data_IF_435912530778
#
_entry.id   IF_435912530778
#
_cell.length_a   1.000
_cell.length_b   1.000
_cell.length_c   1.000
_cell.angle_alpha   90.00
_cell.angle_beta   90.00
_cell.angle_gamma   90.00
#
_symmetry.space_group_name_H-M   'P 1'
#
loop_
_entity.id
_entity.type
_entity.pdbx_description
1 polymer ?
#
# COMPACT_ATOMS: atom_id res chain seq x y z
N UNK A 1 -23.04 -4.37 -16.18
CA UNK A 1 -22.91 -5.25 -15.01
C UNK A 1 -21.81 -5.75 -14.82
N UNK A 2 -20.88 -5.17 -13.78
CA UNK A 2 -19.66 -5.98 -13.93
C UNK A 2 -19.47 -6.29 -12.38
N UNK A 3 -19.90 -7.78 -11.60
CA UNK A 3 -19.82 -8.47 -10.60
C UNK A 3 -18.55 -8.47 -10.45
N UNK A 4 -17.70 -8.03 -10.17
CA UNK A 4 -16.36 -8.03 -8.99
C UNK A 4 -16.27 -9.06 -8.09
N UNK A 5 -16.03 -10.35 -8.00
CA UNK A 5 -15.91 -10.97 -6.86
C UNK A 5 -14.57 -10.42 -5.46
N UNK A 6 -15.03 -10.65 -4.65
CA UNK A 6 -14.39 -10.19 -3.32
C UNK A 6 -12.91 -11.23 -3.28
N UNK A 7 -12.00 -10.90 -3.83
CA UNK A 7 -10.34 -11.37 -4.17
C UNK A 7 -10.20 -11.92 -2.53
N UNK A 8 -10.05 -13.03 -2.22
CA UNK A 8 -9.70 -13.60 -0.99
C UNK A 8 -8.16 -13.30 -0.36
N UNK A 9 -8.15 -12.91 0.34
CA UNK A 9 -6.80 -11.82 0.15
C UNK A 9 -6.10 -12.62 1.22
N UNK A 10 -5.24 -13.85 0.75
CA UNK A 10 -4.06 -14.45 1.39
C UNK A 10 -2.71 -13.18 1.43
N UNK A 11 -2.99 -12.66 2.71
CA UNK A 11 -1.97 -11.71 2.83
C UNK A 11 -0.61 -11.96 2.36
N UNK A 12 -0.01 -11.22 1.10
CA UNK A 12 0.96 -10.88 0.66
C UNK A 12 1.76 -10.29 1.36
N UNK A 13 3.68 -10.45 1.18
CA UNK A 13 3.99 -9.55 2.24
C UNK A 13 4.41 -8.41 1.63
N UNK A 14 3.23 -7.84 0.87
CA UNK A 14 3.10 -6.03 0.54
C UNK A 14 2.64 -5.67 1.08
N UNK A 15 1.12 -6.26 1.97
CA UNK A 15 -0.03 -5.32 1.51
C UNK A 15 -0.27 -4.96 3.04
N UNK A 16 1.40 -4.86 4.17
CA UNK A 16 1.38 -3.81 4.97
C UNK A 16 1.62 -2.16 4.76
N UNK A 17 2.11 -2.14 3.68
CA UNK A 17 2.82 -0.82 2.78
C UNK A 17 1.52 -0.09 2.06
N UNK A 18 0.27 -0.30 2.64
CA UNK A 18 -0.96 0.25 1.49
C UNK A 18 -2.01 0.07 2.29
N UNK A 19 -3.09 1.60 2.81
CA UNK A 19 -4.41 1.30 3.79
C UNK A 19 -5.54 1.50 2.81
N UNK A 20 -6.44 0.67 3.08
CA UNK A 20 -7.62 0.27 2.50
C UNK A 20 -8.68 1.53 3.35
N UNK A 21 -9.26 1.92 2.12
CA UNK A 21 -10.34 3.31 2.38
C UNK A 21 -11.47 3.24 0.90
N UNK A 22 -12.27 4.18 1.60
CA UNK A 22 -13.49 3.90 0.53
C UNK A 22 -14.00 5.32 0.06
N UNK A 23 -14.27 5.30 -0.98
CA UNK A 23 -14.87 6.75 -1.88
C UNK A 23 -15.91 6.92 -1.07
N UNK A 24 -16.57 7.92 -1.01
CA UNK A 24 -18.02 8.55 -0.65
C UNK A 24 -19.32 7.54 -1.71
N UNK A 25 -18.55 7.35 -2.80
CA UNK A 25 -19.67 6.66 -3.86
C UNK A 25 -19.36 4.91 -3.59
N UNK A 26 -19.04 4.58 -2.32
CA UNK A 26 -18.74 3.37 -1.92
C UNK A 26 -17.62 2.66 -2.36
N UNK A 27 -17.13 2.46 -3.49
CA UNK A 27 -15.98 2.33 -4.17
C UNK A 27 -14.91 2.23 -3.45
N UNK A 28 -14.16 0.65 -3.11
CA UNK A 28 -13.06 0.64 -2.07
C UNK A 28 -11.36 1.21 -2.81
N UNK A 29 -11.04 1.35 -2.19
CA UNK A 29 -9.50 1.50 -2.85
C UNK A 29 -7.94 1.36 -1.84
N UNK A 30 -7.25 1.68 -2.19
CA UNK A 30 -5.74 1.48 -1.76
C UNK A 30 -5.51 2.85 -1.67
N UNK A 31 -4.67 3.35 -0.90
CA UNK A 31 -3.65 4.04 -0.63
C UNK A 31 -2.65 4.14 0.17
N UNK A 32 -1.29 4.50 -0.15
CA UNK A 32 -0.25 4.61 0.33
C UNK A 32 -0.31 5.87 0.86
N UNK A 33 0.16 5.25 2.43
CA UNK A 33 -0.20 6.29 3.91
C UNK A 33 0.72 7.22 3.50
N UNK A 34 2.16 7.44 3.34
CA UNK A 34 3.16 8.34 3.08
C UNK A 34 2.99 9.16 1.93
N UNK A 35 1.96 8.92 1.09
CA UNK A 35 1.77 10.08 -0.06
C UNK A 35 0.45 11.06 0.40
N UNK A 36 0.00 10.71 1.91
CA UNK A 36 -0.58 11.56 2.34
C UNK A 36 0.01 12.67 2.81
N UNK A 37 -0.37 13.82 2.27
CA UNK A 37 0.12 15.55 2.75
C UNK A 37 -0.53 15.64 4.31
N UNK A 38 -2.13 15.68 4.03
CA UNK A 38 -2.79 16.06 5.65
C UNK A 38 -4.31 15.32 5.32
N UNK A 39 -4.51 15.49 6.29
CA UNK A 39 -6.42 14.88 6.40
C UNK A 39 -6.95 16.52 7.18
N UNK A 40 -8.58 16.22 6.05
CA UNK A 40 -9.26 17.38 7.11
C UNK A 40 -10.38 16.56 7.04
N UNK A 41 -10.93 17.30 8.00
CA UNK A 41 -12.84 17.31 7.76
C UNK A 41 -13.69 18.34 7.65
N UNK A 42 -14.48 18.47 6.82
CA UNK A 42 -15.06 19.39 6.29
C UNK A 42 -16.43 18.70 5.25
N UNK A 43 -17.68 18.55 5.93
CA UNK A 43 -18.35 17.80 6.82
C UNK A 43 -17.99 16.51 6.88
N UNK A 44 -17.39 16.43 5.28
CA UNK A 44 -16.70 14.68 5.10
C UNK A 44 -15.26 14.99 5.01
N UNK A 45 -14.54 13.37 4.79
CA UNK A 45 -12.86 13.34 5.63
C UNK A 45 -12.65 13.77 3.86
N UNK A 46 -11.34 14.49 3.54
CA UNK A 46 -10.67 14.61 2.52
C UNK A 46 -9.15 13.96 2.90
N UNK A 47 -8.21 13.67 2.16
CA UNK A 47 -7.20 13.29 2.28
C UNK A 47 -7.07 13.68 0.76
N UNK A 48 -5.50 14.99 1.29
CA UNK A 48 -4.82 15.54 0.15
C UNK A 48 -3.40 15.11 0.16
N UNK A 49 -3.14 14.72 -1.49
CA UNK A 49 -1.94 13.61 -1.45
C UNK A 49 -0.84 15.16 -1.47
N UNK A 50 0.57 14.27 -1.34
CA UNK A 50 1.53 14.70 -1.96
C UNK A 50 1.96 15.68 -3.31
N UNK A 51 1.15 15.07 -3.88
CA UNK A 51 0.75 15.26 -5.61
C UNK A 51 -0.27 16.92 -5.87
N UNK A 52 -0.64 16.81 -4.65
CA UNK A 52 -1.81 18.04 -4.88
C UNK A 52 -3.70 17.04 -5.13
N UNK A 53 -3.75 15.91 -5.42
CA UNK A 53 -4.69 15.24 -5.75
C UNK A 53 -5.35 15.18 -4.19
N UNK A 54 -7.06 15.34 -4.36
CA UNK A 54 -7.75 15.25 -3.43
C UNK A 54 -8.84 14.13 -3.53
N UNK A 55 -8.71 13.48 -2.39
CA UNK A 55 -9.82 12.62 -2.23
C UNK A 55 -10.45 12.72 -1.34
N UNK A 56 -12.01 11.80 -1.35
CA UNK A 56 -13.03 12.26 -0.20
C UNK A 56 -13.31 10.69 0.15
N UNK A 57 -13.28 10.91 1.31
CA UNK A 57 -13.20 9.27 1.75
C UNK A 57 -14.41 9.26 2.48
N UNK A 58 -15.03 8.00 2.80
CA UNK A 58 -16.13 7.95 3.93
C UNK A 58 -15.61 7.12 5.10
N UNK A 59 -14.52 7.23 5.41
CA UNK A 59 -13.52 6.83 6.54
C UNK A 59 -13.89 8.27 7.41
N UNK A 60 -13.59 8.29 8.40
CA UNK A 60 -13.52 9.28 9.52
C UNK A 60 -11.78 9.63 9.61
N UNK A 61 -11.23 11.06 10.45
CA UNK A 61 -10.68 11.46 10.23
C UNK A 61 -9.38 10.13 11.02
N UNK A 62 -10.21 9.99 12.19
CA UNK A 62 -9.63 9.24 13.33
C UNK A 62 -9.08 7.77 12.92
N UNK A 63 -9.84 7.51 12.07
CA UNK A 63 -9.92 6.22 11.14
C UNK A 63 -8.86 5.95 10.21
N UNK A 64 -8.32 7.21 9.73
CA UNK A 64 -7.75 7.37 8.28
C UNK A 64 -5.92 7.36 9.01
N UNK A 65 -6.34 8.13 10.28
CA UNK A 65 -5.12 8.16 11.51
C UNK A 65 -4.53 6.90 11.65
N UNK A 66 -5.74 6.14 12.52
CA UNK A 66 -5.17 4.99 12.72
C UNK A 66 -4.47 4.08 11.76
N UNK A 67 -5.28 3.62 10.99
CA UNK A 67 -4.33 2.99 9.64
C UNK A 67 -3.16 3.42 8.94
N UNK A 68 -3.00 5.07 9.35
CA UNK A 68 -1.55 5.19 8.40
C UNK A 68 -0.60 4.91 9.89
N UNK A 69 -0.79 5.09 11.26
CA UNK A 69 -0.15 4.51 12.16
C UNK A 69 0.38 3.04 12.07
N UNK A 70 -0.93 2.42 11.98
CA UNK A 70 -0.69 0.78 11.65
C UNK A 70 0.35 0.92 10.30
N UNK A 71 0.44 1.69 9.52
CA UNK A 71 1.24 1.46 8.08
C UNK A 71 2.62 2.29 8.56
N UNK A 72 2.96 2.91 9.50
CA UNK A 72 4.33 3.24 9.62
C UNK A 72 4.87 2.05 10.73
N UNK A 73 4.03 1.82 11.41
CA UNK A 73 4.78 0.42 12.53
C UNK A 73 5.25 -0.76 11.89
N UNK A 74 4.15 -1.00 10.67
CA UNK A 74 4.20 -2.71 9.90
C UNK A 74 5.69 -1.72 9.03
N UNK A 75 6.22 -1.06 8.73
CA UNK A 75 7.42 0.03 7.59
C UNK A 75 8.20 -0.21 8.95
N UNK A 76 8.36 0.08 9.73
CA UNK A 76 9.64 -0.05 10.42
C UNK A 76 10.62 -1.30 10.99
N UNK A 77 9.23 -2.36 11.14
CA UNK A 77 9.62 -3.59 11.54
C UNK A 77 10.07 -4.61 10.37
N UNK A 78 9.81 -4.53 9.05
CA UNK A 78 9.63 -5.02 7.85
C UNK A 78 11.45 -4.69 7.25
N UNK A 79 12.54 -5.84 7.56
CA UNK A 79 13.56 -5.50 6.35
C UNK A 79 13.14 -5.60 5.13
N UNK A 80 13.73 -4.61 4.27
CA UNK A 80 13.67 -4.28 2.52
C UNK A 80 13.57 -5.95 1.69
N UNK A 81 12.86 -6.28 1.49
CA UNK A 81 12.74 -7.70 0.72
C UNK A 81 14.22 -7.92 0.21
N UNK A 82 15.16 -8.97 0.56
CA UNK A 82 16.63 -9.00 0.27
C UNK A 82 16.11 -9.93 -1.33
N UNK A 83 16.20 -8.91 -2.19
CA UNK A 83 16.80 -9.51 -3.49
C UNK A 83 17.94 -10.60 -3.77
N UNK A 84 17.33 -11.89 -3.36
CA UNK A 84 17.80 -13.04 -3.60
C UNK A 84 18.41 -13.01 -5.26
N UNK A 85 19.70 -12.33 -5.35
CA UNK A 85 20.15 -12.34 -6.26
C UNK A 85 20.52 -13.92 -6.52
N UNK A 86 20.31 -14.48 -7.62
CA UNK A 86 20.74 -15.73 -8.00
C UNK A 86 22.01 -15.72 -8.76
N UNK A 87 23.30 -16.19 -7.61
CA UNK A 87 24.25 -15.97 -8.01
C UNK A 87 24.65 -17.23 -9.00
N UNK A 88 24.71 -16.62 -10.31
CA UNK A 88 25.20 -17.41 -11.65
C UNK A 88 26.65 -17.26 -11.47
N UNK A 89 26.77 -18.42 -10.55
CA UNK A 89 28.39 -19.23 -10.88
C UNK A 89 27.86 -20.92 -11.00
N UNK A 90 27.35 -20.73 -12.98
CA UNK A 90 27.54 -21.41 -13.01
C UNK A 90 29.07 -21.74 -13.75
N UNK A 91 29.61 -23.03 -13.17
CA UNK A 91 30.76 -23.23 -13.73
C UNK A 91 30.73 -23.95 -15.26
N UNK A 92 31.33 -23.07 -16.07
CA UNK A 92 31.43 -23.68 -17.51
C UNK A 92 33.16 -23.84 -17.51
N UNK A 93 33.73 -25.17 -17.25
CA UNK A 93 35.31 -25.41 -17.55
C UNK A 93 35.41 -25.35 -18.90
N UNK A 94 36.37 -23.97 -19.17
CA UNK A 94 36.71 -23.72 -20.71
C UNK A 94 38.01 -24.99 -20.91
N UNK A 95 37.40 -26.36 -21.95
CA UNK A 95 38.30 -27.15 -22.53
C UNK A 95 38.94 -26.30 -23.19
N UNK A 96 40.28 -26.09 -23.02
CA UNK A 96 41.52 -25.75 -23.71
C UNK A 96 42.21 -26.93 -24.89
N UNK A 97 43.04 -27.40 -25.58
CA UNK A 97 43.87 -28.35 -26.70
C UNK A 97 43.04 -28.73 -27.45
#
# INVERSE_FOLDING_TARGET
MVSFEPIGLEKRSGDFLMIKLTRLDGEPFVLNAELIRYVEKRPDTFITLTSGDRIVVAETMDDVIERAVQYQQHKHFMPPPVRMTASSDASIPNASA
#
